data_IF_404749845578
#
_entry.id   IF_404749845578
#
_cell.length_a   1.000
_cell.length_b   1.000
_cell.length_c   1.000
_cell.angle_alpha   90.00
_cell.angle_beta   90.00
_cell.angle_gamma   90.00
#
_symmetry.space_group_name_H-M   'P 1'
#
loop_
_entity.id
_entity.type
_entity.pdbx_description
1 polymer ?
#
# COMPACT_ATOMS: atom_id res chain seq x y z
N UNK A 1 -7.81 -2.53 22.42
CA UNK A 1 -7.60 -2.96 21.82
C UNK A 1 -6.03 -2.66 20.94
N UNK A 2 -5.77 -3.53 20.82
CA UNK A 2 -3.92 -3.92 20.41
C UNK A 2 -4.23 -3.01 19.18
N UNK A 3 -3.32 -2.04 18.88
CA UNK A 3 -2.84 -1.62 17.46
C UNK A 3 -2.57 -2.31 16.95
N UNK A 4 -3.57 -2.85 15.35
CA UNK A 4 -2.75 -3.37 14.08
C UNK A 4 -1.39 -2.75 14.08
N UNK A 5 -0.84 -3.72 13.98
CA UNK A 5 1.12 -3.28 13.54
C UNK A 5 0.72 -3.03 12.04
N UNK A 6 1.87 -1.21 12.43
CA UNK A 6 1.68 -0.77 10.91
C UNK A 6 2.24 -1.74 9.54
N UNK A 7 2.74 -2.45 10.35
CA UNK A 7 3.33 -3.55 9.16
C UNK A 7 2.30 -4.10 8.51
N UNK A 8 1.49 -4.55 9.59
CA UNK A 8 0.38 -5.76 8.57
C UNK A 8 -0.56 -4.93 7.52
N UNK A 9 -0.85 -3.67 7.80
CA UNK A 9 -1.56 -2.45 6.85
C UNK A 9 -0.20 -2.23 6.10
N UNK A 10 0.75 -2.10 5.85
CA UNK A 10 1.36 -2.23 4.99
C UNK A 10 1.65 -2.89 3.84
N UNK A 11 1.99 -4.28 4.36
CA UNK A 11 1.47 -5.47 3.59
C UNK A 11 0.00 -5.80 3.05
N UNK A 12 -0.83 -5.37 3.47
CA UNK A 12 -2.02 -5.34 3.25
C UNK A 12 -2.26 -4.31 1.68
N UNK A 13 -1.98 -2.99 2.19
CA UNK A 13 -1.61 -2.38 0.70
C UNK A 13 -0.99 -2.44 -0.04
N UNK A 14 0.20 -3.53 -0.35
CA UNK A 14 1.16 -3.39 -1.14
C UNK A 14 0.71 -4.97 -1.74
N UNK A 15 0.29 -5.76 -0.58
CA UNK A 15 -0.37 -6.95 -1.59
C UNK A 15 -1.66 -6.61 -2.69
N UNK A 16 -2.39 -5.35 -2.13
CA UNK A 16 -3.74 -5.18 -2.97
C UNK A 16 -3.35 -4.26 -4.38
N UNK A 17 -1.53 -3.60 -4.14
CA UNK A 17 -1.37 -3.34 -5.40
C UNK A 17 -1.36 -4.47 -6.49
N UNK A 18 -0.12 -5.20 -6.30
CA UNK A 18 0.45 -6.53 -6.25
C UNK A 18 -0.95 -7.49 -7.15
N UNK A 19 -1.65 -7.72 -6.27
CA UNK A 19 -2.63 -9.09 -6.58
C UNK A 19 -4.03 -8.34 -7.00
N UNK A 20 -4.68 -7.71 -6.18
CA UNK A 20 -5.68 -6.87 -6.37
C UNK A 20 -5.37 -6.07 -7.96
N UNK A 21 -4.66 -5.26 -8.16
CA UNK A 21 -5.04 -4.29 -8.99
C UNK A 21 -3.59 -4.32 -10.08
N UNK A 22 -2.37 -5.59 -10.33
CA UNK A 22 -2.22 -6.07 -11.11
C UNK A 22 -0.83 -5.25 -11.28
N UNK A 23 -0.54 -4.34 -10.73
CA UNK A 23 0.80 -3.92 -10.14
C UNK A 23 1.66 -4.28 -10.61
N UNK A 24 2.48 -3.81 -11.35
CA UNK A 24 4.20 -4.25 -11.49
C UNK A 24 5.00 -3.54 -10.81
N UNK A 25 6.25 -3.84 -10.60
CA UNK A 25 7.71 -2.69 -10.50
C UNK A 25 7.34 -1.57 -11.43
N UNK A 26 7.48 0.00 -10.60
CA UNK A 26 7.45 0.76 -11.86
C UNK A 26 6.26 1.46 -12.17
N UNK A 27 5.07 0.56 -11.81
CA UNK A 27 3.67 0.92 -11.71
C UNK A 27 3.11 1.69 -10.86
N UNK A 28 2.44 2.67 -11.02
CA UNK A 28 2.01 3.64 -9.79
C UNK A 28 0.04 3.39 -9.79
N UNK A 29 -0.60 4.44 -8.93
CA UNK A 29 -1.74 4.23 -8.42
C UNK A 29 -1.48 6.10 -7.47
N UNK A 30 -2.40 6.28 -7.66
CA UNK A 30 -2.79 7.90 -7.06
C UNK A 30 -3.11 6.98 -5.80
N UNK A 31 -2.67 8.05 -4.99
CA UNK A 31 -2.83 7.85 -3.21
C UNK A 31 -4.32 8.15 -3.17
N UNK A 32 -5.38 8.97 -3.60
CA UNK A 32 -6.09 8.84 -3.43
C UNK A 32 -7.40 7.45 -4.36
N UNK A 33 -7.05 7.55 -5.29
CA UNK A 33 -7.57 5.81 -5.74
C UNK A 33 -7.13 4.49 -4.95
N UNK A 34 -6.08 4.63 -4.26
CA UNK A 34 -5.84 3.51 -3.03
C UNK A 34 -6.70 3.67 -2.06
N UNK A 35 -6.90 5.21 -1.20
CA UNK A 35 -7.58 5.74 -0.11
C UNK A 35 -8.67 5.53 -0.21
N UNK A 36 -9.40 5.48 -1.14
CA UNK A 36 -10.61 5.35 -1.34
C UNK A 36 -11.21 3.76 -1.46
N UNK A 37 -10.42 2.71 -2.16
CA UNK A 37 -10.51 1.13 -2.15
C UNK A 37 -10.36 1.30 -0.77
N UNK A 38 -9.39 1.87 0.05
CA UNK A 38 -9.55 1.31 1.68
C UNK A 38 -10.52 1.84 2.68
N UNK A 39 -11.11 2.88 2.41
CA UNK A 39 -11.88 3.74 3.53
C UNK A 39 -13.01 3.29 3.09
N UNK A 40 -13.88 3.45 1.59
CA UNK A 40 -15.44 2.93 1.11
C UNK A 40 -15.53 1.67 0.55
N UNK A 41 -14.51 0.95 0.10
CA UNK A 41 -14.88 -0.79 -0.49
C UNK A 41 -14.18 -1.15 0.44
N UNK A 42 -13.09 -1.13 1.72
CA UNK A 42 -13.19 -2.09 3.12
C UNK A 42 -13.55 -1.61 3.78
N UNK A 43 -14.49 -0.05 4.85
CA UNK A 43 -14.56 0.11 5.43
C UNK A 43 -13.45 0.49 6.38
N UNK A 44 -12.43 0.43 6.52
CA UNK A 44 -11.10 0.65 7.06
C UNK A 44 -11.06 2.16 7.41
N UNK A 45 -10.39 2.56 8.64
CA UNK A 45 -10.04 3.77 9.13
C UNK A 45 -9.11 4.25 8.35
N UNK A 46 -9.30 5.70 8.17
CA UNK A 46 -7.76 6.58 7.23
C UNK A 46 -6.85 6.60 7.99
N UNK A 47 -6.60 6.44 9.47
CA UNK A 47 -5.25 6.63 10.36
C UNK A 47 -4.57 5.32 9.70
N UNK A 48 -5.39 4.50 9.68
CA UNK A 48 -4.49 3.04 9.54
C UNK A 48 -4.35 3.36 8.04
N UNK A 49 -4.39 3.82 7.21
CA UNK A 49 -4.37 3.91 6.00
C UNK A 49 -2.78 4.56 5.84
N UNK A 50 -2.97 6.14 6.12
CA UNK A 50 -1.56 6.90 6.17
C UNK A 50 -0.68 6.13 7.16
N UNK A 51 -0.74 5.17 8.79
CA UNK A 51 0.12 4.97 9.06
C UNK A 51 0.86 3.68 7.90
N UNK A 52 -0.05 2.67 7.36
CA UNK A 52 0.75 1.81 6.50
C UNK A 52 0.93 2.65 5.47
N UNK A 53 1.06 3.35 4.93
CA UNK A 53 1.37 4.30 3.87
C UNK A 53 2.66 4.31 4.31
N UNK A 54 2.89 5.00 5.29
CA UNK A 54 4.46 5.79 6.20
C UNK A 54 5.41 4.24 6.38
N UNK A 55 4.57 3.53 6.99
CA UNK A 55 5.43 2.44 6.85
C UNK A 55 5.65 1.33 5.32
N UNK A 56 5.23 1.62 4.41
CA UNK A 56 5.61 0.91 3.20
C UNK A 56 6.97 1.75 2.80
N UNK A 57 6.45 3.00 2.62
CA UNK A 57 7.39 4.21 2.16
C UNK A 57 8.99 3.86 2.43
N UNK A 58 8.87 3.92 4.31
CA UNK A 58 9.83 3.76 5.39
C UNK A 58 10.54 1.86 4.81
N UNK A 59 10.14 1.40 4.53
CA UNK A 59 10.50 -0.06 4.09
C UNK A 59 10.69 -0.22 2.40
N UNK A 60 10.76 0.68 2.01
CA UNK A 60 10.84 1.10 0.18
C UNK A 60 10.27 -0.01 -0.26
N UNK A 61 8.90 -0.18 0.35
CA UNK A 61 8.10 -0.87 -0.77
C UNK A 61 7.40 -0.48 -1.65
N UNK A 62 7.04 0.99 -1.56
CA UNK A 62 6.52 2.44 -2.61
C UNK A 62 7.55 3.17 -2.21
N UNK A 63 7.68 4.15 -3.64
CA UNK A 63 8.01 4.99 -3.81
C UNK A 63 6.64 6.67 -3.64
N UNK A 64 7.01 7.62 -2.95
CA UNK A 64 6.14 8.60 -3.37
C UNK A 64 6.77 9.06 -4.95
N UNK A 65 5.72 10.07 -5.42
CA UNK A 65 5.82 10.63 -6.90
C UNK A 65 5.40 11.59 -6.44
N UNK A 66 5.24 12.91 -7.49
CA UNK A 66 4.77 13.88 -7.80
C UNK A 66 3.25 13.78 -8.07
N UNK A 67 2.51 14.78 -7.58
CA UNK A 67 1.07 14.88 -7.95
C UNK A 67 0.26 13.53 -7.06
N UNK A 68 0.48 13.22 -5.84
CA UNK A 68 0.39 12.30 -4.91
C UNK A 68 0.32 10.79 -5.95
N UNK A 69 0.68 10.25 -6.57
CA UNK A 69 1.16 9.12 -6.70
C UNK A 69 2.18 8.53 -6.31
N UNK A 70 1.79 7.28 -5.74
CA UNK A 70 2.79 5.96 -5.38
C UNK A 70 2.70 4.81 -6.07
N UNK A 71 4.14 4.83 -6.73
CA UNK A 71 5.00 4.09 -6.92
C UNK A 71 5.43 2.41 -6.67
N UNK A 72 4.94 1.21 -6.73
CA UNK A 72 5.60 0.41 -6.39
C UNK A 72 7.25 -0.46 -6.94
N UNK A 73 7.93 -0.30 -6.12
CA UNK A 73 9.02 -0.46 -6.05
C UNK A 73 9.43 -1.86 -6.04
N UNK A 74 11.08 -2.83 -6.40
CA UNK A 74 11.14 -4.27 -7.32
C UNK A 74 10.69 -5.07 -5.57
N UNK A 75 11.02 -4.83 -4.46
CA UNK A 75 11.03 -4.82 -3.17
C UNK A 75 9.48 -5.09 -2.58
N UNK A 76 8.92 -3.98 -3.21
CA UNK A 76 7.27 -3.91 -3.15
C UNK A 76 6.93 -5.01 -3.52
N UNK A 77 6.98 -5.15 -5.03
CA UNK A 77 6.37 -6.14 -6.06
C UNK A 77 6.37 -7.44 -5.61
N UNK A 78 8.15 -7.90 -5.20
CA UNK A 78 8.44 -9.22 -3.90
C UNK A 78 7.24 -9.18 -2.74
N UNK A 79 6.87 -8.53 -1.84
CA UNK A 79 6.60 -8.48 -0.64
C UNK A 79 5.46 -8.66 -1.16
N UNK A 80 4.61 -7.53 -2.26
CA UNK A 80 3.11 -7.88 -2.06
C UNK A 80 2.72 -9.58 -2.90
N UNK A 81 3.78 -9.52 -3.78
CA UNK A 81 3.30 -10.80 -4.69
C UNK A 81 3.66 -12.26 -3.38
N UNK A 82 4.05 -12.18 -2.42
CA UNK A 82 4.70 -13.34 -1.70
C UNK A 82 3.41 -14.33 -1.59
N UNK A 83 3.28 -15.49 -1.62
CA UNK A 83 1.55 -15.99 -1.11
C UNK A 83 2.59 -16.73 0.28
N UNK A 84 1.77 -16.37 1.40
CA UNK A 84 2.40 -17.00 2.83
C UNK A 84 0.93 -17.75 2.96
#
# INVERSE_FOLDING_TARGET
>A
MSPVPSENIALYLVRHLVRGLGKAEGQGISIQSLRHWWTVSLGQRTDDFKLGLEYAAKCHWIEHRPDSIIVLTGTGAEKGGTIR
#
